data_IF_653572780565
#
_entry.id   IF_653572780565
#
_cell.length_a   1.000
_cell.length_b   1.000
_cell.length_c   1.000
_cell.angle_alpha   90.00
_cell.angle_beta   90.00
_cell.angle_gamma   90.00
#
_symmetry.space_group_name_H-M   'P 1'
#
loop_
_entity.id
_entity.type
_entity.pdbx_description
1 polymer ?
#
# COMPACT_ATOMS: atom_id res chain seq x y z
N UNK A 1 -27.67 1.87 9.99
CA UNK A 1 -26.67 3.22 9.84
C UNK A 1 -25.43 3.08 9.32
N UNK A 2 -24.87 4.12 9.54
CA UNK A 2 -23.34 3.81 9.50
C UNK A 2 -23.02 4.83 10.60
N UNK A 3 -22.17 3.98 10.95
CA UNK A 3 -21.42 4.52 12.46
C UNK A 3 -19.65 4.88 11.95
N UNK A 4 -19.78 5.34 10.91
CA UNK A 4 -18.29 5.77 10.48
C UNK A 4 -18.34 6.90 10.78
N UNK A 5 -17.06 6.97 11.63
CA UNK A 5 -16.12 8.43 11.97
C UNK A 5 -15.25 9.27 10.90
N UNK A 6 -15.67 10.64 11.06
CA UNK A 6 -14.80 11.58 10.86
C UNK A 6 -13.03 10.88 10.89
N UNK A 7 -12.55 9.89 12.00
CA UNK A 7 -11.21 9.44 11.96
C UNK A 7 -11.41 8.09 11.28
N UNK A 8 -12.36 7.68 11.33
CA UNK A 8 -12.56 6.42 10.44
C UNK A 8 -12.28 6.31 8.95
N UNK A 9 -12.90 7.35 8.36
CA UNK A 9 -13.18 7.93 7.24
C UNK A 9 -11.34 8.57 6.41
N UNK A 10 -11.13 9.38 7.45
CA UNK A 10 -9.80 9.71 7.23
C UNK A 10 -8.39 8.80 7.44
N UNK A 11 -8.86 7.34 8.06
CA UNK A 11 -7.68 6.39 8.11
C UNK A 11 -8.18 5.32 6.74
N UNK A 12 -9.52 5.18 6.32
CA UNK A 12 -9.39 4.60 5.36
C UNK A 12 -8.78 5.48 4.10
N UNK A 13 -8.85 6.97 3.65
CA UNK A 13 -8.62 7.64 3.05
C UNK A 13 -6.83 7.22 2.86
N UNK A 14 -6.07 7.46 4.33
CA UNK A 14 -4.66 7.08 4.06
C UNK A 14 -4.29 5.86 3.86
N UNK A 15 -5.42 4.81 3.62
CA UNK A 15 -4.80 3.11 3.06
C UNK A 15 -5.04 3.09 2.16
N UNK A 16 -5.93 4.03 1.34
CA UNK A 16 -6.28 3.72 -0.07
C UNK A 16 -4.91 4.78 -1.02
N UNK A 17 -4.77 5.54 -0.20
CA UNK A 17 -3.40 6.67 -0.75
C UNK A 17 -2.61 5.81 -0.73
N UNK A 18 -1.67 4.86 0.66
CA UNK A 18 -0.75 4.13 0.12
C UNK A 18 -0.73 2.89 -0.18
N UNK A 19 -1.87 2.28 -0.41
CA UNK A 19 -1.87 1.03 -1.88
C UNK A 19 -1.97 1.86 -2.69
N UNK A 20 -2.17 2.74 -3.12
CA UNK A 20 -2.27 3.52 -4.78
C UNK A 20 -0.72 3.79 -5.13
N UNK A 21 0.14 4.11 -3.83
CA UNK A 21 1.10 4.73 -3.97
C UNK A 21 2.51 3.26 -4.31
N UNK A 22 1.90 2.58 -3.05
CA UNK A 22 2.49 1.03 -3.35
C UNK A 22 2.36 0.45 -5.02
N UNK A 23 0.95 0.73 -5.46
CA UNK A 23 1.04 0.46 -6.78
C UNK A 23 2.04 1.14 -8.20
N UNK A 24 2.27 2.39 -7.73
CA UNK A 24 2.76 2.81 -8.61
C UNK A 24 4.28 3.28 -8.31
N UNK A 25 4.89 2.84 -7.26
CA UNK A 25 6.25 2.22 -6.47
C UNK A 25 6.65 0.96 -7.34
N UNK A 26 5.77 0.37 -7.12
CA UNK A 26 6.19 -1.16 -7.52
C UNK A 26 6.19 -1.45 -9.13
N UNK A 27 5.16 -0.48 -9.99
CA UNK A 27 5.18 -0.95 -11.08
C UNK A 27 6.54 0.16 -11.75
N UNK A 28 6.71 0.94 -11.47
CA UNK A 28 7.88 1.49 -11.51
C UNK A 28 8.95 1.09 -11.90
N UNK A 29 9.59 0.38 -10.42
CA UNK A 29 10.38 -0.15 -10.48
C UNK A 29 10.73 -1.54 -11.11
N UNK A 30 9.55 -2.26 -11.14
CA UNK A 30 9.30 -2.98 -12.28
C UNK A 30 10.03 -3.03 -13.47
N UNK A 31 9.42 -2.13 -14.08
CA UNK A 31 10.59 -1.79 -15.55
C UNK A 31 11.61 -1.60 -15.94
N UNK A 32 12.30 -1.66 -14.09
CA UNK A 32 13.41 -1.23 -13.90
C UNK A 32 14.85 -2.55 -13.78
N UNK A 33 13.91 -3.47 -13.13
CA UNK A 33 13.70 -4.46 -13.27
C UNK A 33 14.26 -6.05 -14.03
N UNK A 34 15.93 -6.41 -14.20
CA UNK A 34 16.05 -7.45 -15.65
C UNK A 34 15.79 -8.75 -15.13
N UNK A 35 15.85 -9.55 -13.45
CA UNK A 35 15.18 -10.61 -13.47
C UNK A 35 13.83 -10.84 -13.17
N UNK A 36 13.53 -11.92 -13.94
CA UNK A 36 11.96 -12.42 -14.26
C UNK A 36 11.23 -12.58 -13.17
N UNK A 37 12.00 -13.44 -12.07
CA UNK A 37 10.68 -13.40 -10.84
C UNK A 37 10.71 -12.46 -10.48
N UNK A 38 11.91 -11.41 -9.94
CA UNK A 38 11.80 -10.63 -8.78
C UNK A 38 10.80 -9.33 -9.79
N UNK A 39 10.69 -9.36 -10.62
CA UNK A 39 10.01 -8.40 -11.73
C UNK A 39 8.49 -8.85 -11.84
N UNK A 40 8.40 -9.97 -12.07
CA UNK A 40 6.76 -10.55 -12.01
C UNK A 40 6.40 -10.14 -10.47
N UNK A 41 7.01 -10.19 -9.72
CA UNK A 41 6.90 -10.21 -7.84
C UNK A 41 5.79 -9.09 -7.94
N UNK A 42 7.29 -8.20 -8.63
CA UNK A 42 6.88 -6.90 -8.02
C UNK A 42 5.63 -6.07 -8.83
N UNK A 43 5.46 -6.62 -10.34
CA UNK A 43 3.67 -6.42 -11.13
C UNK A 43 3.20 -6.89 -10.19
N UNK A 44 2.96 -7.86 -9.54
CA UNK A 44 2.07 -8.58 -9.03
C UNK A 44 1.75 -7.77 -8.00
N UNK A 45 2.70 -7.77 -6.78
CA UNK A 45 2.39 -6.62 -5.85
C UNK A 45 1.63 -5.19 -5.68
N UNK A 46 1.99 -4.70 -7.17
CA UNK A 46 1.52 -3.70 -7.86
C UNK A 46 0.39 -4.01 -8.15
N UNK A 47 -0.27 -4.95 -8.81
CA UNK A 47 -1.60 -4.92 -9.13
C UNK A 47 -2.27 -5.32 -7.79
N UNK A 48 -1.98 -6.24 -7.01
CA UNK A 48 -2.29 -6.71 -5.37
C UNK A 48 -2.97 -5.34 -5.03
N UNK A 49 -1.97 -4.60 -4.88
CA UNK A 49 -1.97 -3.08 -3.80
C UNK A 49 -3.54 -2.76 -4.69
N UNK A 50 -3.14 -2.48 -5.96
CA UNK A 50 -4.66 -1.36 -6.70
C UNK A 50 -5.67 -2.29 -6.85
N UNK A 51 -5.93 -3.74 -6.79
CA UNK A 51 -6.73 -4.51 -6.17
C UNK A 51 -7.37 -4.52 -5.00
N UNK A 52 -6.88 -4.18 -3.80
CA UNK A 52 -7.28 -3.80 -2.83
C UNK A 52 -7.83 -2.85 -2.36
N UNK A 53 -7.27 -1.81 -3.03
CA UNK A 53 -7.68 -0.45 -3.16
C UNK A 53 -8.82 -0.34 -3.82
N UNK A 54 -9.21 -0.54 -4.95
CA UNK A 54 -10.32 -0.67 -5.38
C UNK A 54 -11.66 -1.67 -4.70
N UNK A 55 -11.11 -2.83 -4.33
CA UNK A 55 -11.77 -3.63 -3.44
C UNK A 55 -12.59 -2.82 -1.79
N UNK A 56 -11.70 -2.06 -1.35
CA UNK A 56 -12.62 -1.51 -0.26
C UNK A 56 -13.35 -0.28 -0.56
N UNK A 57 -12.93 0.58 -1.75
CA UNK A 57 -13.73 1.43 -2.53
C UNK A 57 -15.20 0.79 -2.52
N UNK A 58 -15.27 -0.16 -3.50
CA UNK A 58 -16.60 -0.48 -3.48
C UNK A 58 -17.13 -1.16 -2.48
N UNK A 59 -16.89 -1.63 -1.52
CA UNK A 59 -17.18 -2.28 -0.34
C UNK A 59 -17.71 -1.03 0.66
N UNK A 60 -17.26 0.08 0.42
CA UNK A 60 -17.63 1.36 1.37
C UNK A 60 -18.60 1.99 0.35
N UNK A 61 -18.85 2.17 -0.64
CA UNK A 61 -19.94 2.27 -1.85
C UNK A 61 -21.33 1.31 -1.17
N UNK A 62 -20.88 0.19 -1.16
CA UNK A 62 -21.95 -1.17 -0.56
C UNK A 62 -22.31 -0.72 0.43
N UNK A 63 -21.74 -0.24 1.49
CA UNK A 63 -22.45 0.26 2.31
C UNK A 63 -22.82 1.83 2.83
N UNK A 64 -23.13 2.14 1.20
CA UNK A 64 -23.82 3.44 1.40
C UNK A 64 -22.84 4.54 1.52
N UNK A 65 -21.70 4.65 1.54
CA UNK A 65 -20.29 5.78 2.01
C UNK A 65 -19.73 6.08 1.02
N UNK A 66 -20.02 7.03 1.01
CA UNK A 66 -19.24 7.84 -0.34
C UNK A 66 -17.47 7.70 -0.13
N UNK A 67 -16.83 7.17 -0.95
CA UNK A 67 -15.12 6.85 -0.45
C UNK A 67 -14.89 8.30 -0.18
N UNK A 68 -13.95 8.23 0.79
CA UNK A 68 -13.13 9.58 0.88
C UNK A 68 -12.48 10.08 -0.07
N UNK A 69 -12.62 11.59 -0.64
CA UNK A 69 -12.15 12.01 -1.48
C UNK A 69 -10.63 13.25 -1.47
N UNK A 70 -10.08 13.11 -0.28
CA UNK A 70 -9.19 13.77 0.18
C UNK A 70 -7.93 13.43 -1.03
N UNK A 71 -7.54 14.87 -1.39
CA UNK A 71 -6.56 14.78 -2.48
C UNK A 71 -5.12 14.20 -1.96
N UNK A 72 -4.25 13.44 -2.85
CA UNK A 72 -2.92 13.10 -2.21
C UNK A 72 -2.42 14.27 -1.90
N UNK A 73 -2.42 15.63 -2.42
CA UNK A 73 -1.68 16.32 -1.95
C UNK A 73 -2.21 16.81 -0.13
N UNK A 74 -3.38 17.04 0.13
CA UNK A 74 -3.89 16.81 1.50
C UNK A 74 -3.11 15.93 2.06
N UNK A 75 -3.66 14.95 1.67
CA UNK A 75 -2.88 13.46 2.61
C UNK A 75 -1.28 13.50 2.90
N UNK A 76 -0.57 13.82 1.66
CA UNK A 76 0.76 14.15 1.69
C UNK A 76 1.26 14.75 3.08
N UNK A 77 0.63 16.24 3.26
CA UNK A 77 0.78 17.40 3.61
C UNK A 77 0.47 17.03 5.48
N UNK A 78 -0.34 15.97 5.68
CA UNK A 78 -0.83 15.72 7.17
C UNK A 78 0.68 14.60 7.42
N UNK A 79 0.62 13.31 6.33
CA UNK A 79 1.54 12.18 6.68
C UNK A 79 2.64 12.23 6.31
N UNK A 80 3.35 13.24 5.35
CA UNK A 80 4.60 13.10 4.38
C UNK A 80 5.29 14.55 4.45
N UNK A 81 4.74 15.54 5.94
CA UNK A 81 5.70 16.90 5.41
C UNK A 81 7.10 16.61 5.76
N UNK A 82 7.53 17.11 4.65
CA UNK A 82 8.85 17.07 4.18
C UNK A 82 9.69 15.64 3.43
N UNK A 83 8.26 14.76 4.15
CA UNK A 83 9.25 13.63 2.91
C UNK A 83 8.76 13.37 1.17
N UNK A 84 7.89 14.07 1.37
CA UNK A 84 7.65 13.88 -0.01
C UNK A 84 8.59 14.66 -1.31
N UNK A 85 9.17 15.76 -0.78
CA UNK A 85 9.69 16.42 -1.87
C UNK A 85 11.21 16.13 -2.17
N UNK A 86 11.91 15.00 -0.77
CA UNK A 86 12.75 14.18 -0.82
C UNK A 86 12.61 12.93 -1.35
N UNK A 87 11.24 12.24 -1.95
CA UNK A 87 11.68 11.41 -3.09
C UNK A 87 11.26 11.74 -4.06
N UNK A 88 12.73 11.81 -4.81
CA UNK A 88 12.71 12.05 -6.23
C UNK A 88 12.11 11.10 -7.30
N UNK A 89 11.29 10.72 -8.40
CA UNK A 89 10.89 9.91 -9.12
C UNK A 89 12.28 9.17 -9.41
N UNK A 90 13.02 9.84 -9.88
CA UNK A 90 14.16 9.30 -10.48
C UNK A 90 15.09 8.79 -9.55
N UNK A 91 14.95 8.50 -8.41
CA UNK A 91 15.74 7.20 -7.50
C UNK A 91 14.67 6.06 -7.26
N UNK A 92 13.74 5.95 -7.78
CA UNK A 92 13.02 4.46 -8.00
C UNK A 92 14.06 3.50 -9.38
N UNK A 93 13.65 2.10 -8.49
CA UNK A 93 14.49 1.43 -9.18
C UNK A 93 16.18 1.06 -9.03
N UNK A 94 16.62 1.72 -8.68
CA UNK A 94 17.85 1.62 -8.03
C UNK A 94 17.84 0.26 -6.78
N UNK A 95 19.06 -0.51 -7.12
CA UNK A 95 19.41 -1.65 -5.90
C UNK A 95 19.39 -1.75 -4.62
N UNK A 96 19.86 -0.30 -4.26
CA UNK A 96 19.22 -0.38 -2.67
C UNK A 96 17.99 0.58 -2.13
N UNK A 97 17.80 0.92 -3.08
CA UNK A 97 16.36 2.14 -3.21
C UNK A 97 15.08 0.68 -3.20
N UNK A 98 15.16 0.01 -3.76
CA UNK A 98 14.38 -1.36 -3.79
C UNK A 98 14.46 -1.44 -2.72
N UNK A 99 14.86 -1.77 -1.48
CA UNK A 99 14.96 -2.76 -0.07
C UNK A 99 14.61 -1.42 0.59
N UNK A 100 15.07 -0.07 0.60
CA UNK A 100 14.29 1.08 1.09
C UNK A 100 12.86 1.41 0.57
N UNK A 101 12.48 0.92 -0.47
CA UNK A 101 11.12 1.18 -1.10
C UNK A 101 10.44 0.50 -0.48
N UNK A 102 10.75 -1.03 -0.54
CA UNK A 102 9.87 -2.06 -0.10
C UNK A 102 9.95 -1.78 1.51
N UNK A 103 10.89 -1.21 2.38
CA UNK A 103 10.29 -1.24 4.19
C UNK A 103 9.90 -0.18 4.60
N UNK A 104 9.23 1.27 3.04
CA UNK A 104 8.59 2.11 3.49
C UNK A 104 7.50 1.74 3.56
N UNK A 105 7.47 1.06 2.06
CA UNK A 105 5.99 0.56 1.92
C UNK A 105 5.28 -0.25 2.61
N UNK A 106 6.00 -0.83 3.05
CA UNK A 106 5.50 -2.53 4.06
C UNK A 106 4.90 -1.51 5.32
N UNK A 107 5.80 -0.76 5.98
CA UNK A 107 5.82 -0.13 7.14
C UNK A 107 4.41 1.09 6.86
N UNK A 108 4.47 1.94 6.54
CA UNK A 108 3.50 2.97 6.09
C UNK A 108 2.05 1.53 5.89
N UNK A 109 1.93 0.73 5.14
CA UNK A 109 0.83 0.08 5.17
C UNK A 109 0.69 -0.75 6.20
N UNK A 110 1.18 -0.97 7.01
CA UNK A 110 1.41 -2.57 8.09
C UNK A 110 0.26 -1.18 9.25
N UNK A 111 1.03 -0.16 8.83
CA UNK A 111 0.48 1.11 9.78
C UNK A 111 -0.78 1.37 10.14
N UNK A 112 -1.30 1.57 8.51
CA UNK A 112 -2.55 2.02 7.76
C UNK A 112 -3.61 1.15 8.31
N UNK A 113 -3.35 -0.17 7.98
CA UNK A 113 -4.05 -0.99 8.03
C UNK A 113 -4.21 -1.22 10.01
N UNK A 114 -3.38 -1.26 10.64
CA UNK A 114 -3.39 -1.68 12.38
C UNK A 114 -4.22 -0.27 12.76
N UNK A 115 -3.95 1.07 11.99
CA UNK A 115 -4.53 1.92 12.65
C UNK A 115 -6.23 1.66 12.66
N UNK A 116 -6.68 1.14 10.96
CA UNK A 116 -7.88 0.92 10.63
C UNK A 116 -8.43 0.09 11.58
N UNK A 117 -8.05 -0.76 11.69
CA UNK A 117 -8.16 -2.13 13.01
C UNK A 117 -8.60 -1.64 14.37
N UNK A 118 -8.21 -0.32 14.68
CA UNK A 118 -8.65 -0.13 15.63
C UNK A 118 -9.53 0.33 16.12
N UNK A 119 -10.27 1.14 15.04
CA UNK A 119 -11.56 1.84 14.64
C UNK A 119 -12.38 1.00 14.65
N UNK A 120 -13.96 1.68 15.30
CA UNK A 120 -15.07 0.73 15.51
C UNK A 120 -15.49 0.28 14.10
N UNK A 121 -15.46 -0.98 13.50
CA UNK A 121 -15.90 -0.88 12.19
C UNK A 121 -17.29 -1.35 12.08
N UNK A 122 -18.07 -1.00 11.07
CA UNK A 122 -19.31 -1.49 11.62
C UNK A 122 -19.68 -3.05 10.97
N UNK A 123 -19.00 -3.55 10.11
CA UNK A 123 -19.47 -5.17 10.26
C UNK A 123 -18.28 -6.39 10.72
N UNK A 124 -18.07 -7.30 10.81
CA UNK A 124 -17.36 -8.41 10.42
C UNK A 124 -16.77 -8.60 9.37
N UNK A 125 -17.31 -8.71 8.53
CA UNK A 125 -17.39 -8.89 7.03
C UNK A 125 -15.87 -8.07 6.81
N UNK A 126 -16.29 -6.42 7.20
CA UNK A 126 -15.19 -5.57 6.41
C UNK A 126 -13.89 -5.77 7.47
N UNK A 127 -14.00 -5.72 8.62
CA UNK A 127 -12.79 -6.31 9.22
C UNK A 127 -12.27 -7.69 8.91
N UNK A 128 -12.64 -8.61 8.10
CA UNK A 128 -12.04 -9.71 7.84
C UNK A 128 -11.12 -9.28 6.43
N UNK A 129 -11.78 -8.54 5.52
CA UNK A 129 -11.21 -8.34 4.41
C UNK A 129 -10.27 -7.08 4.80
N UNK A 130 -10.22 -6.30 5.55
CA UNK A 130 -9.08 -5.57 6.14
C UNK A 130 -8.00 -6.66 6.88
N UNK A 131 -8.25 -7.79 7.44
CA UNK A 131 -7.14 -8.32 8.14
C UNK A 131 -6.58 -9.40 7.00
N UNK A 132 -7.24 -9.58 6.03
CA UNK A 132 -7.18 -10.38 4.88
C UNK A 132 -6.24 -9.92 4.04
N UNK A 133 -6.13 -8.40 3.53
CA UNK A 133 -5.10 -7.89 3.00
C UNK A 133 -4.02 -7.49 3.70
N UNK A 134 -3.90 -7.29 4.46
CA UNK A 134 -2.77 -6.82 5.67
C UNK A 134 -2.26 -8.19 5.44
N UNK A 135 -3.08 -9.54 5.50
CA UNK A 135 -1.83 -10.52 5.67
C UNK A 135 -1.42 -11.06 4.64
N UNK A 136 -2.05 -10.77 3.11
CA UNK A 136 -1.99 -11.40 2.23
C UNK A 136 -0.76 -10.41 1.91
N UNK A 137 -0.44 -8.83 2.18
CA UNK A 137 0.90 -7.94 1.55
C UNK A 137 1.61 -8.43 1.98
N UNK A 138 1.60 -8.44 3.41
CA UNK A 138 2.84 -8.91 3.93
C UNK A 138 3.68 -10.13 3.82
N UNK A 139 2.81 -11.48 2.83
CA UNK A 139 3.18 -12.67 2.34
C UNK A 139 4.17 -11.73 1.30
N UNK A 140 3.67 -10.68 0.22
CA UNK A 140 4.52 -10.46 -0.49
C UNK A 140 5.71 -9.56 -0.60
N UNK A 141 5.54 -8.82 0.47
CA UNK A 141 6.62 -8.28 0.97
C UNK A 141 7.82 -9.04 1.59
N UNK A 142 7.68 -9.60 2.05
CA UNK A 142 8.50 -11.15 2.41
C UNK A 142 9.09 -11.85 0.66
N UNK A 143 8.03 -12.38 0.25
CA UNK A 143 8.82 -12.65 -1.17
C UNK A 143 9.70 -11.71 -1.95
N UNK A 144 9.11 -10.86 -1.81
CA UNK A 144 10.26 -9.73 -2.62
C UNK A 144 11.14 -9.54 -2.11
N UNK A 145 11.64 -9.51 -0.90
CA UNK A 145 12.89 -9.08 -0.30
C UNK A 145 13.30 -10.32 -0.30
N UNK A 146 12.61 -11.92 0.02
CA UNK A 146 13.82 -12.92 -0.24
C UNK A 146 14.54 -13.05 -1.41
N UNK A 147 13.09 -12.80 -2.64
CA UNK A 147 13.98 -12.46 -4.05
C UNK A 147 14.99 -11.41 -4.62
N UNK A 148 14.74 -10.86 -3.61
CA UNK A 148 15.71 -9.57 -3.93
C UNK A 148 17.16 -10.02 -3.23
N UNK A 149 17.00 -10.36 -2.42
CA UNK A 149 18.10 -10.83 -1.58
C UNK A 149 18.96 -12.21 -2.42
N UNK A 150 18.19 -12.95 -2.68
CA UNK A 150 18.33 -13.99 -3.28
C UNK A 150 19.75 -13.94 -4.65
N UNK A 151 19.01 -12.76 -5.41
CA UNK A 151 19.76 -12.39 -6.86
C UNK A 151 20.97 -11.92 -6.68
N UNK A 152 20.98 -10.96 -5.45
CA UNK A 152 22.44 -10.29 -4.90
C UNK A 152 23.25 -11.49 -4.68
N UNK A 153 22.43 -12.69 -3.68
CA UNK A 153 23.65 -13.86 -2.98
C UNK A 153 24.00 -14.65 -4.31
N UNK A 154 23.63 -14.24 -5.29
CA UNK A 154 24.35 -15.47 -6.62
C UNK A 154 25.61 -15.15 -7.78
N UNK A 155 25.66 -13.69 -7.03
CA UNK A 155 27.20 -13.04 -7.04
C UNK A 155 28.74 -13.00 -6.25
#
# INVERSE_FOLDING_TARGET
MNNFTASTLSKFSGLMFFLKRSKCDFEMVADEIENYSLKSALNGLSEESNFYASELKDYLKHLDINAPTLSATEFSSNYFSGDVNDRNEDNCGQGLELQSLCSYNEESLTKAYSELLEEPLPCISLQEIIIYQLNALKISFMKIKTLNTARFAMY
#
